data_IF_455194577975
#
_entry.id   IF_455194577975
#
_cell.length_a   1.000
_cell.length_b   1.000
_cell.length_c   1.000
_cell.angle_alpha   90.00
_cell.angle_beta   90.00
_cell.angle_gamma   90.00
#
_symmetry.space_group_name_H-M   'P 1'
#
loop_
_entity.id
_entity.type
_entity.pdbx_description
1 polymer ?
#
# COMPACT_ATOMS: atom_id res chain seq x y z
N UNK A 1 15.42 27.28 20.44
CA UNK A 1 14.10 26.03 19.99
C UNK A 1 13.05 25.94 19.60
N UNK A 2 12.45 27.33 19.45
CA UNK A 2 11.23 27.02 18.17
C UNK A 2 11.63 26.90 16.94
N UNK A 3 12.54 27.15 16.55
CA UNK A 3 13.64 26.99 15.20
C UNK A 3 13.68 25.01 14.81
N UNK A 4 14.14 24.43 15.88
CA UNK A 4 14.41 23.35 15.99
C UNK A 4 12.99 22.40 15.84
N UNK A 5 12.16 22.44 16.79
CA UNK A 5 10.78 22.21 16.62
C UNK A 5 10.11 22.20 15.76
N UNK A 6 10.47 23.50 14.74
CA UNK A 6 9.53 23.28 13.62
C UNK A 6 10.47 22.34 12.72
N UNK A 7 12.01 22.15 12.66
CA UNK A 7 12.72 21.65 11.23
C UNK A 7 12.67 20.39 11.45
N UNK A 8 12.16 19.80 12.64
CA UNK A 8 12.05 17.99 12.99
C UNK A 8 10.43 17.51 12.75
N UNK A 9 9.22 18.47 12.65
CA UNK A 9 7.87 18.33 12.02
C UNK A 9 7.92 18.63 10.80
N UNK A 10 8.66 19.21 9.99
CA UNK A 10 8.76 19.29 8.59
C UNK A 10 9.45 18.01 7.94
N UNK A 11 10.31 17.74 9.03
CA UNK A 11 11.41 16.30 8.41
C UNK A 11 10.82 14.97 8.21
N UNK A 12 9.24 15.05 9.64
CA UNK A 12 8.26 13.84 9.59
C UNK A 12 7.73 14.09 9.02
N UNK A 13 6.93 15.07 8.19
CA UNK A 13 6.00 15.02 7.00
C UNK A 13 6.61 15.06 5.61
N UNK A 14 7.93 15.69 5.69
CA UNK A 14 8.57 14.59 4.19
C UNK A 14 9.11 13.55 4.58
N UNK A 15 9.29 12.51 5.62
CA UNK A 15 9.52 11.40 5.45
C UNK A 15 8.28 10.31 5.42
N UNK A 16 6.88 11.17 6.05
CA UNK A 16 5.66 10.56 5.60
C UNK A 16 5.30 10.54 4.49
N UNK A 17 5.62 11.31 3.52
CA UNK A 17 5.20 11.62 2.45
C UNK A 17 6.21 11.11 1.55
N UNK A 18 7.59 10.87 1.59
CA UNK A 18 8.29 9.42 1.18
C UNK A 18 8.12 8.06 0.84
N UNK A 19 7.55 7.89 2.36
CA UNK A 19 7.07 6.53 2.73
C UNK A 19 5.75 6.33 1.52
N UNK A 20 5.16 7.16 1.84
CA UNK A 20 3.77 7.34 0.57
C UNK A 20 4.16 7.14 -0.48
N UNK A 21 4.96 8.07 -0.96
CA UNK A 21 5.63 7.64 -2.44
C UNK A 21 6.06 6.54 -2.88
N UNK A 22 6.59 5.59 -2.03
CA UNK A 22 6.88 4.29 -2.08
C UNK A 22 6.08 3.31 -2.54
N UNK A 23 5.15 3.34 -1.26
CA UNK A 23 3.83 2.63 -1.23
C UNK A 23 2.82 3.19 -2.35
N UNK A 24 2.27 4.28 -2.28
CA UNK A 24 1.46 3.99 -3.64
C UNK A 24 1.88 4.18 -4.83
N UNK A 25 2.90 5.04 -4.95
CA UNK A 25 4.00 4.60 -6.34
C UNK A 25 3.98 3.53 -6.81
N UNK A 26 4.77 2.30 -6.07
CA UNK A 26 4.80 0.94 -6.25
C UNK A 26 3.45 0.40 -6.40
N UNK A 27 2.82 0.67 -5.64
CA UNK A 27 1.40 -0.28 -6.08
C UNK A 27 1.21 0.10 -7.79
N UNK A 28 1.11 1.54 -7.57
CA UNK A 28 0.27 2.08 -9.40
C UNK A 28 1.05 1.70 -10.34
N UNK A 29 2.25 1.14 -9.78
CA UNK A 29 3.67 0.95 -11.07
C UNK A 29 3.59 -0.73 -11.18
N UNK A 30 3.31 -1.27 -9.83
CA UNK A 30 2.70 -2.92 -10.19
C UNK A 30 1.73 -2.73 -10.89
N UNK A 31 0.78 -2.13 -10.50
CA UNK A 31 -0.76 -2.41 -11.26
C UNK A 31 -0.50 -2.46 -13.18
N UNK A 32 -0.23 -1.33 -13.49
CA UNK A 32 -0.55 -0.34 -14.35
C UNK A 32 0.86 -0.34 -15.25
N UNK A 33 1.86 -1.10 -14.80
CA UNK A 33 3.50 -1.49 -15.51
C UNK A 33 4.04 -2.03 -15.30
N UNK A 34 4.31 -2.99 -14.42
CA UNK A 34 4.45 -4.43 -14.11
C UNK A 34 3.21 -5.40 -14.85
N UNK A 35 2.18 -5.59 -14.47
CA UNK A 35 1.61 -6.43 -14.79
C UNK A 35 0.95 -6.41 -16.16
N UNK A 36 1.01 -5.33 -17.00
CA UNK A 36 0.59 -5.31 -18.61
C UNK A 36 2.04 -6.06 -19.32
N UNK A 37 3.50 -5.39 -18.47
CA UNK A 37 4.83 -6.01 -19.56
C UNK A 37 4.48 -7.57 -19.21
N UNK A 38 4.26 -8.21 -17.93
CA UNK A 38 4.25 -9.75 -17.75
C UNK A 38 3.01 -10.66 -18.97
N UNK A 39 2.26 -9.72 -19.08
CA UNK A 39 1.33 -10.25 -20.50
C UNK A 39 2.23 -10.90 -21.44
N UNK A 40 3.28 -10.39 -22.09
CA UNK A 40 4.18 -10.57 -23.02
C UNK A 40 4.99 -11.42 -22.98
N UNK A 41 4.98 -12.20 -21.59
CA UNK A 41 5.71 -13.58 -21.34
C UNK A 41 4.97 -14.29 -22.24
N UNK A 42 6.67 -15.43 -22.30
CA UNK A 42 6.23 -16.71 -23.66
C UNK A 42 5.81 -17.58 -23.09
N UNK A 43 5.33 -17.73 -21.58
CA UNK A 43 4.24 -18.95 -21.31
C UNK A 43 3.43 -18.41 -19.79
N UNK A 44 2.47 -19.05 -19.83
CA UNK A 44 1.63 -18.56 -18.21
C UNK A 44 2.52 -19.16 -17.28
N UNK A 45 3.34 -20.45 -16.87
CA UNK A 45 4.27 -20.81 -15.92
C UNK A 45 5.19 -19.91 -15.44
N UNK A 46 5.92 -18.98 -16.78
CA UNK A 46 6.74 -18.00 -16.63
C UNK A 46 6.44 -17.10 -16.25
N UNK A 47 5.20 -16.05 -16.97
CA UNK A 47 4.16 -14.81 -16.67
C UNK A 47 4.36 -15.10 -14.71
N UNK A 48 3.54 -16.20 -14.35
CA UNK A 48 3.42 -16.16 -12.79
C UNK A 48 4.64 -15.99 -11.95
N UNK A 49 5.65 -17.05 -12.38
CA UNK A 49 6.71 -17.20 -11.89
C UNK A 49 7.27 -15.68 -11.50
N UNK A 50 7.50 -14.92 -13.01
CA UNK A 50 8.05 -13.63 -12.67
C UNK A 50 7.40 -12.47 -11.90
N UNK A 51 5.43 -12.52 -12.00
CA UNK A 51 5.52 -11.90 -11.17
C UNK A 51 5.68 -12.31 -9.46
N UNK A 52 5.47 -13.29 -9.19
CA UNK A 52 5.88 -13.70 -7.58
C UNK A 52 7.02 -13.70 -7.40
N UNK A 53 8.16 -13.53 -8.50
CA UNK A 53 9.46 -13.00 -8.19
C UNK A 53 9.29 -11.35 -7.85
N UNK A 54 9.04 -10.77 -8.66
CA UNK A 54 8.78 -8.98 -9.02
C UNK A 54 7.93 -8.70 -7.43
N UNK A 55 6.60 -8.93 -7.21
CA UNK A 55 5.90 -9.27 -6.05
C UNK A 55 6.85 -9.35 -4.56
N UNK A 56 7.81 -10.12 -4.67
CA UNK A 56 8.47 -10.68 -3.63
C UNK A 56 9.94 -9.70 -3.47
N UNK A 57 10.41 -9.10 -4.02
CA UNK A 57 11.20 -8.25 -4.37
C UNK A 57 10.75 -6.57 -3.70
N UNK A 58 9.28 -6.40 -4.58
CA UNK A 58 8.78 -5.63 -3.98
C UNK A 58 8.41 -5.30 -2.58
N UNK A 59 7.56 -6.46 -2.21
CA UNK A 59 7.06 -6.50 -0.71
C UNK A 59 8.51 -6.17 0.26
N UNK A 60 9.70 -6.57 -0.04
CA UNK A 60 11.23 -6.48 1.02
C UNK A 60 11.31 -4.13 1.08
N UNK A 61 10.75 -3.94 0.21
CA UNK A 61 11.03 -2.58 0.00
C UNK A 61 9.67 -1.96 0.30
N UNK A 62 8.30 -2.46 0.14
CA UNK A 62 7.07 -1.83 0.59
C UNK A 62 6.79 -2.29 1.92
N UNK A 63 7.18 -3.12 2.91
CA UNK A 63 6.96 -2.96 4.33
C UNK A 63 7.83 -1.98 5.19
N UNK A 64 9.06 -1.54 4.96
CA UNK A 64 9.60 -0.98 5.40
C UNK A 64 9.03 0.11 5.20
N UNK A 65 8.56 1.10 4.21
CA UNK A 65 7.71 1.92 3.62
C UNK A 65 6.13 2.41 4.61
N UNK A 66 5.92 0.99 4.10
CA UNK A 66 4.13 1.05 5.02
C UNK A 66 4.94 1.26 6.74
N UNK A 67 5.68 0.82 7.29
CA UNK A 67 6.22 1.25 8.98
C UNK A 67 6.57 2.36 9.00
N UNK A 68 7.03 3.56 8.17
CA UNK A 68 7.62 4.97 8.18
C UNK A 68 6.04 5.52 7.66
N UNK A 69 5.18 5.05 7.08
CA UNK A 69 4.12 5.85 6.50
C UNK A 69 3.15 6.01 8.21
N UNK A 70 3.04 4.65 9.00
CA UNK A 70 2.19 4.30 9.97
C UNK A 70 2.83 5.39 11.10
N UNK A 71 4.14 4.85 11.25
CA UNK A 71 4.48 5.46 12.23
C UNK A 71 4.71 7.07 12.27
N UNK A 72 5.17 7.59 11.69
CA UNK A 72 4.96 9.23 10.95
C UNK A 72 4.09 9.71 11.03
N UNK A 73 2.55 9.05 9.96
CA UNK A 73 1.20 9.29 10.43
C UNK A 73 0.96 9.17 12.06
N UNK A 74 1.02 8.31 12.58
CA UNK A 74 0.97 8.45 14.47
C UNK A 74 1.40 9.40 14.90
N UNK A 75 2.48 9.28 14.90
CA UNK A 75 3.38 11.00 15.52
C UNK A 75 2.46 12.66 14.84
N UNK A 76 2.31 12.45 13.35
CA UNK A 76 1.43 13.44 13.05
C UNK A 76 -0.22 13.64 13.70
N UNK A 77 -0.81 12.48 14.05
CA UNK A 77 -1.65 12.70 14.64
C UNK A 77 -1.70 13.17 16.28
N UNK A 78 -0.77 12.36 17.22
CA UNK A 78 -0.32 12.83 18.20
C UNK A 78 -0.10 14.11 18.30
N UNK A 79 0.82 15.01 17.84
CA UNK A 79 1.15 16.27 17.91
C UNK A 79 0.12 17.17 17.70
N UNK A 80 -0.21 16.76 16.46
CA UNK A 80 -2.15 17.66 16.20
C UNK A 80 -3.16 17.69 17.75
N UNK A 81 -3.20 15.94 18.19
CA UNK A 81 -3.86 16.48 19.55
C UNK A 81 -3.50 17.14 20.48
N UNK A 82 -2.22 16.63 20.51
CA UNK A 82 -1.78 17.36 21.66
C UNK A 82 -1.57 19.32 21.64
N UNK A 83 -1.51 19.74 20.58
CA UNK A 83 -1.22 20.90 20.28
C UNK A 83 -3.05 21.59 20.60
N UNK A 84 -4.07 20.91 20.38
CA UNK A 84 -5.01 21.15 20.00
C UNK A 84 -5.45 21.17 20.93
N UNK A 85 -5.05 20.40 22.28
CA UNK A 85 -5.14 20.43 23.99
C UNK A 85 -4.58 21.59 24.54
N UNK A 86 -3.40 21.79 23.80
CA UNK A 86 -2.45 22.95 24.93
C UNK A 86 -3.38 24.09 24.76
N UNK A 87 -4.05 24.41 23.45
CA UNK A 87 -4.50 25.54 22.79
C UNK A 87 -5.78 25.54 23.42
N UNK A 88 -6.39 25.02 24.41
CA UNK A 88 -7.51 24.63 24.52
C UNK A 88 -8.82 25.44 23.20
N UNK A 89 -8.04 24.82 21.97
CA UNK A 89 -9.06 24.39 20.83
C UNK A 89 -9.87 22.99 20.91
N UNK A 90 -10.54 22.97 20.18
CA UNK A 90 -11.18 22.15 19.33
C UNK A 90 -10.57 21.83 17.47
N UNK A 91 -10.79 20.51 17.40
CA UNK A 91 -10.55 20.08 15.45
C UNK A 91 -12.46 20.13 14.74
N UNK A 92 -12.52 21.11 14.06
CA UNK A 92 -13.48 20.65 13.16
C UNK A 92 -14.00 19.19 12.96
N UNK A 93 -15.70 19.63 13.24
CA UNK A 93 -15.99 18.23 13.44
C UNK A 93 -15.90 17.55 11.75
N UNK A 94 -15.89 18.30 11.14
CA UNK A 94 -15.16 17.84 9.24
C UNK A 94 -13.88 17.62 9.15
N UNK A 95 -13.01 18.08 9.69
CA UNK A 95 -11.44 18.05 9.94
C UNK A 95 -11.25 16.58 10.69
N UNK A 96 -12.15 16.37 12.35
CA UNK A 96 -11.74 14.56 12.10
C UNK A 96 -12.32 13.68 11.29
N UNK A 97 -13.63 13.63 11.37
CA UNK A 97 -13.83 13.00 10.57
C UNK A 97 -13.33 12.51 9.27
N UNK A 98 -12.67 13.34 8.44
CA UNK A 98 -11.69 13.12 7.24
C UNK A 98 -10.69 12.24 7.90
N UNK A 99 -10.12 12.98 8.81
CA UNK A 99 -9.24 12.38 8.98
C UNK A 99 -9.29 10.68 9.76
N UNK A 100 -10.13 10.73 10.14
CA UNK A 100 -10.64 9.16 10.84
C UNK A 100 -11.30 8.53 9.53
N UNK A 101 -11.75 8.75 8.59
CA UNK A 101 -11.61 8.25 7.25
C UNK A 101 -10.37 8.10 6.62
N UNK A 102 -9.46 9.37 6.35
CA UNK A 102 -8.38 8.38 6.22
C UNK A 102 -7.59 7.36 6.80
N UNK A 103 -7.98 7.22 8.13
CA UNK A 103 -6.64 6.39 8.98
C UNK A 103 -7.27 4.88 8.86
N UNK A 104 -9.05 5.09 9.06
CA UNK A 104 -9.47 3.94 8.60
C UNK A 104 -9.03 2.99 7.34
N UNK A 105 -8.85 3.98 6.02
CA UNK A 105 -8.87 3.48 4.77
C UNK A 105 -7.14 3.08 4.81
N UNK A 106 -6.31 3.52 5.30
CA UNK A 106 -4.94 2.95 5.83
C UNK A 106 -4.77 1.60 5.93
N UNK A 107 -5.71 1.71 6.97
CA UNK A 107 -5.35 -0.07 7.94
C UNK A 107 -6.28 -0.92 7.50
N UNK A 108 -7.49 -0.18 6.41
CA UNK A 108 -7.96 -1.20 5.26
C UNK A 108 -7.12 -1.84 4.65
N UNK A 109 -6.89 -0.60 3.77
CA UNK A 109 -5.36 -1.31 2.72
C UNK A 109 -4.18 -2.02 3.47
N UNK A 110 -3.62 -2.11 4.58
CA UNK A 110 -2.73 -2.78 5.06
C UNK A 110 -2.89 -4.12 5.44
N UNK A 111 -4.54 -4.36 5.83
CA UNK A 111 -5.24 -5.61 5.51
C UNK A 111 -4.87 -6.58 4.49
N UNK A 112 -5.60 -6.04 3.75
CA UNK A 112 -5.88 -6.40 2.33
C UNK A 112 -4.42 -6.40 2.07
N UNK A 113 -3.47 -6.00 2.04
CA UNK A 113 -2.21 -5.76 0.85
C UNK A 113 -1.59 -7.59 2.32
N UNK A 114 -1.34 -7.11 3.52
CA UNK A 114 -1.57 -8.27 4.15
C UNK A 114 -1.99 -9.87 3.45
N UNK A 115 -3.15 -9.89 3.20
CA UNK A 115 -3.85 -10.97 3.02
C UNK A 115 -3.80 -11.20 1.68
N UNK A 116 -3.07 -10.02 0.72
CA UNK A 116 -2.89 -10.75 -0.52
C UNK A 116 -1.16 -11.19 -0.66
N UNK A 117 -0.65 -10.71 0.53
CA UNK A 117 1.01 -11.38 0.46
C UNK A 117 1.46 -12.34 1.04
N UNK A 118 0.51 -12.90 2.49
CA UNK A 118 0.51 -13.59 3.18
C UNK A 118 0.02 -14.86 2.63
N UNK A 119 -1.44 -14.51 2.55
CA UNK A 119 -2.57 -15.71 2.26
C UNK A 119 -2.34 -16.10 0.84
N UNK A 120 -2.86 -15.30 -0.37
CA UNK A 120 -3.04 -14.96 -1.78
C UNK A 120 -2.04 -15.51 -2.35
N UNK A 121 -0.51 -15.15 -2.08
CA UNK A 121 0.46 -15.37 -2.78
C UNK A 121 1.24 -16.34 -2.37
N UNK A 122 0.92 -17.01 -1.08
CA UNK A 122 1.45 -18.35 -0.52
C UNK A 122 0.78 -19.13 -1.47
N UNK A 123 -0.86 -19.23 -2.01
CA UNK A 123 -1.47 -20.08 -2.87
C UNK A 123 -1.23 -19.86 -3.87
N UNK A 124 -0.79 -19.05 -4.58
CA UNK A 124 -0.24 -19.20 -6.52
C UNK A 124 1.38 -19.26 -6.44
N UNK A 125 1.97 -19.41 -5.24
CA UNK A 125 3.68 -20.30 -4.97
C UNK A 125 3.46 -21.76 -5.31
N UNK A 126 2.12 -22.49 -3.93
CA UNK A 126 2.02 -23.71 -4.05
C UNK A 126 1.48 -24.44 -5.48
N UNK A 127 0.30 -23.76 -6.18
CA UNK A 127 0.17 -23.69 -7.39
C UNK A 127 0.94 -23.33 -8.69
N UNK A 128 1.97 -22.47 -8.60
CA UNK A 128 3.22 -22.68 -9.10
C UNK A 128 4.07 -24.08 -9.22
N UNK A 129 4.43 -24.93 -8.22
CA UNK A 129 4.93 -25.79 -8.08
C UNK A 129 4.10 -27.09 -8.72
N UNK A 130 2.91 -26.81 -8.22
CA UNK A 130 2.51 -28.30 -8.99
C UNK A 130 1.82 -27.70 -10.63
N UNK A 131 2.28 -27.31 -10.80
CA UNK A 131 1.86 -26.40 -12.60
C UNK A 131 3.14 -26.93 -13.16
N UNK A 132 2.81 -28.32 -14.42
CA UNK A 132 3.50 -28.76 -15.25
C UNK A 132 4.43 -27.76 -15.71
N UNK A 133 5.85 -28.00 -16.22
CA UNK A 133 6.54 -27.12 -17.06
C UNK A 133 6.25 -26.42 -18.13
N UNK A 134 5.37 -27.61 -18.95
CA UNK A 134 4.67 -27.19 -20.39
C UNK A 134 3.21 -26.87 -20.11
N UNK A 135 2.62 -26.68 -19.26
CA UNK A 135 1.11 -26.10 -19.05
C UNK A 135 0.91 -24.54 -20.07
N UNK A 136 -0.03 -24.43 -20.98
CA UNK A 136 -0.31 -23.79 -21.73
C UNK A 136 -1.48 -23.15 -20.78
N UNK A 137 -2.44 -23.66 -19.33
CA UNK A 137 -3.07 -22.83 -18.89
C UNK A 137 -2.76 -22.94 -17.82
N UNK A 138 -3.60 -22.01 -16.57
CA UNK A 138 -3.52 -22.16 -14.99
C UNK A 138 -4.72 -23.03 -14.89
N UNK A 139 -4.12 -23.80 -13.75
CA UNK A 139 -5.34 -24.66 -13.60
C UNK A 139 -6.32 -23.58 -12.52
N UNK A 140 -7.82 -24.20 -12.49
CA UNK A 140 -8.95 -23.72 -11.87
C UNK A 140 -8.66 -23.13 -10.83
N UNK A 141 -8.37 -23.72 -9.75
CA UNK A 141 -8.17 -23.20 -8.57
C UNK A 141 -7.37 -21.81 -8.56
N UNK A 142 -6.06 -22.50 -9.25
CA UNK A 142 -4.84 -20.96 -9.14
C UNK A 142 -5.09 -19.92 -9.95
N UNK A 143 -6.01 -20.08 -11.23
CA UNK A 143 -6.86 -19.08 -11.66
C UNK A 143 -7.16 -18.33 -10.78
N UNK A 144 -8.46 -18.84 -10.01
CA UNK A 144 -9.27 -17.95 -8.84
C UNK A 144 -8.12 -16.99 -8.23
N UNK A 145 -7.08 -17.59 -7.57
CA UNK A 145 -6.27 -17.10 -6.44
C UNK A 145 -5.71 -15.87 -7.74
N UNK A 146 -4.98 -16.51 -8.74
CA UNK A 146 -4.25 -15.48 -9.49
C UNK A 146 -5.48 -13.72 -9.90
N UNK A 147 -6.75 -14.24 -10.32
CA UNK A 147 -7.57 -13.23 -10.49
C UNK A 147 -7.84 -12.34 -9.15
N UNK A 148 -7.90 -13.21 -8.34
CA UNK A 148 -8.36 -12.59 -6.36
C UNK A 148 -7.27 -11.82 -6.02
N UNK A 149 -5.86 -12.34 -6.32
CA UNK A 149 -4.67 -11.28 -5.70
C UNK A 149 -4.94 -9.08 -7.28
N UNK A 150 -5.07 -10.04 -8.34
CA UNK A 150 -4.96 -8.79 -9.31
C UNK A 150 -6.34 -8.19 -8.77
N UNK A 151 -7.45 -8.02 -8.44
CA UNK A 151 -8.11 -7.36 -7.74
C UNK A 151 -7.97 -6.57 -6.72
N UNK A 152 -7.09 -7.54 -6.06
CA UNK A 152 -6.76 -6.80 -4.60
C UNK A 152 -5.87 -5.67 -4.76
N UNK A 153 -5.08 -6.42 -6.00
CA UNK A 153 -4.05 -5.02 -6.11
C UNK A 153 -4.93 -3.88 -7.06
N UNK A 154 -5.86 -3.93 -7.77
CA UNK A 154 -6.51 -2.75 -8.01
C UNK A 154 -7.49 -2.15 -7.10
N UNK A 155 -8.13 -2.76 -6.39
CA UNK A 155 -8.37 -2.29 -5.43
C UNK A 155 -8.01 -1.62 -4.52
N UNK A 156 -6.58 -1.59 -3.39
CA UNK A 156 -5.37 -1.39 -2.75
C UNK A 156 -5.48 -0.25 -3.43
N UNK A 157 -4.78 0.10 -5.17
CA UNK A 157 -4.25 1.06 -5.97
C UNK A 157 -5.48 2.36 -5.53
N UNK A 158 -6.81 1.82 -5.92
CA UNK A 158 -7.89 3.02 -6.10
C UNK A 158 -8.04 3.80 -4.44
N UNK A 159 -7.98 2.71 -3.47
CA UNK A 159 -8.22 3.42 -2.25
C UNK A 159 -6.75 3.86 -1.73
N UNK A 160 -5.35 3.53 -2.38
CA UNK A 160 -4.44 4.37 -2.31
C UNK A 160 -4.17 5.79 -2.49
N UNK A 161 -4.56 6.00 -4.06
CA UNK A 161 -5.65 7.38 -4.94
C UNK A 161 -6.16 7.76 -3.40
N UNK A 162 -7.29 6.98 -3.07
CA UNK A 162 -8.03 8.48 -2.34
C UNK A 162 -7.93 8.66 -0.57
N UNK A 163 -6.78 7.91 -0.24
CA UNK A 163 -5.67 8.29 0.44
C UNK A 163 -5.08 9.51 0.61
N UNK A 164 -4.52 9.38 -0.71
CA UNK A 164 -4.01 10.23 -0.48
C UNK A 164 -4.66 11.80 -1.13
N UNK A 165 -5.47 11.28 -1.62
CA UNK A 165 -6.38 12.56 -2.29
C UNK A 165 -7.21 13.62 -0.86
N UNK A 166 -7.76 12.64 0.44
CA UNK A 166 -8.10 12.87 1.43
C UNK A 166 -6.63 13.38 2.35
N UNK A 167 -5.46 13.17 1.96
CA UNK A 167 -4.22 13.93 2.88
C UNK A 167 -3.95 15.53 1.92
N UNK A 168 -4.51 15.46 1.00
CA UNK A 168 -4.41 16.65 -0.05
C UNK A 168 -5.50 17.57 0.74
N UNK A 169 -6.90 17.50 0.81
CA UNK A 169 -7.45 18.00 1.19
C UNK A 169 -7.68 18.32 2.95
N UNK A 170 -7.12 17.62 3.47
CA UNK A 170 -6.41 18.05 4.86
C UNK A 170 -5.26 18.71 5.19
N UNK A 171 -4.91 19.13 4.52
CA UNK A 171 -3.66 19.95 4.44
C UNK A 171 -3.72 21.09 3.69
N UNK A 172 -5.25 21.82 2.86
CA UNK A 172 -5.37 22.89 2.83
C UNK A 172 -6.60 23.26 3.81
#
# INVERSE_FOLDING_TARGET
IIGITMSFQVFIVWLHLLGAMIWVGGLVFLVLVVGPALKRATSVREHLRLGLNVEGRFRAVMWPAVGVVLLTGLFNVINLLYATSLSGGSLPPMFTRMLALKIGLVVVMVILQAVDQLVVRSKRIEGLKNLAPEATALSAPLLTWQRLSQWLGLVIMVLAIAVVWLGVTLAR
#
